data_IF_711300634258
#
_entry.id   IF_711300634258
#
_cell.length_a   1.000
_cell.length_b   1.000
_cell.length_c   1.000
_cell.angle_alpha   90.00
_cell.angle_beta   90.00
_cell.angle_gamma   90.00
#
_symmetry.space_group_name_H-M   'P 1'
#
loop_
_entity.id
_entity.type
_entity.pdbx_description
1 polymer ?
#
# COMPACT_ATOMS: atom_id res chain seq x y z
N UNK A 1 8.28 -2.69 10.06
CA UNK A 1 6.80 -1.74 10.55
C UNK A 1 6.80 -1.00 11.62
N UNK A 2 7.36 -1.72 12.80
CA UNK A 2 7.48 -1.20 13.75
C UNK A 2 8.43 -0.22 14.33
N UNK A 3 9.54 0.57 13.89
CA UNK A 3 10.45 1.24 13.72
C UNK A 3 9.18 2.22 13.04
N UNK A 4 8.71 2.15 11.51
CA UNK A 4 8.05 3.29 10.73
C UNK A 4 6.74 4.13 12.51
N UNK A 5 6.07 2.82 12.63
CA UNK A 5 4.91 3.20 13.33
C UNK A 5 5.79 4.31 14.98
N UNK A 6 6.77 4.04 15.41
CA UNK A 6 7.31 4.75 16.18
C UNK A 6 7.57 5.88 15.88
N UNK A 7 8.43 6.05 14.96
CA UNK A 7 9.08 7.09 14.06
C UNK A 7 7.51 8.14 13.83
N UNK A 8 6.55 7.68 13.12
CA UNK A 8 5.31 8.35 13.00
C UNK A 8 4.94 8.45 14.40
N UNK A 9 4.52 7.63 15.46
CA UNK A 9 4.07 8.33 16.75
C UNK A 9 4.75 9.42 17.01
N UNK A 10 6.29 9.37 17.20
CA UNK A 10 7.25 10.36 17.36
C UNK A 10 6.65 11.55 17.28
N UNK A 11 6.69 11.77 15.44
CA UNK A 11 6.49 12.84 14.76
C UNK A 11 4.28 13.52 15.32
N UNK A 12 3.87 12.37 15.17
CA UNK A 12 2.59 12.68 15.75
C UNK A 12 2.64 14.02 17.39
N UNK A 13 3.24 13.17 18.00
CA UNK A 13 3.81 13.72 19.76
C UNK A 13 4.12 15.16 19.11
N UNK A 14 5.08 15.29 18.09
CA UNK A 14 5.53 16.79 17.91
C UNK A 14 4.88 17.86 17.43
N UNK A 15 3.84 16.77 16.58
CA UNK A 15 2.77 17.82 16.26
C UNK A 15 1.59 18.11 16.67
N UNK A 16 1.38 17.71 18.04
CA UNK A 16 0.35 17.55 18.74
C UNK A 16 -0.87 17.04 18.05
N UNK A 17 -0.87 15.82 17.39
CA UNK A 17 -2.00 14.88 16.75
C UNK A 17 -2.31 14.13 17.89
N UNK A 18 -3.20 13.48 17.62
CA UNK A 18 -3.87 12.60 18.67
C UNK A 18 -3.82 11.55 18.27
N UNK A 19 -3.74 9.99 18.96
CA UNK A 19 -3.65 8.99 18.50
C UNK A 19 -4.56 8.49 17.39
N UNK A 20 -5.97 8.99 17.59
CA UNK A 20 -6.87 8.92 16.55
C UNK A 20 -6.58 9.33 15.46
N UNK A 21 -6.68 10.66 15.45
CA UNK A 21 -6.08 11.52 14.29
C UNK A 21 -4.99 10.92 13.20
N UNK A 22 -3.50 10.88 13.96
CA UNK A 22 -2.38 10.08 13.43
C UNK A 22 -3.17 8.59 12.89
N UNK A 23 -3.29 7.93 13.36
CA UNK A 23 -3.96 6.49 12.82
C UNK A 23 -4.79 6.86 11.20
N UNK A 24 -5.88 8.33 11.57
CA UNK A 24 -6.68 8.55 10.10
C UNK A 24 -5.64 9.17 9.45
N UNK A 25 -4.87 10.14 9.64
CA UNK A 25 -3.78 10.58 8.56
C UNK A 25 -3.31 9.30 7.74
N UNK A 26 -2.43 8.33 8.37
CA UNK A 26 -1.60 7.21 8.35
C UNK A 26 -2.72 6.38 7.04
N UNK A 27 -4.18 6.28 7.41
CA UNK A 27 -4.78 5.80 6.11
C UNK A 27 -5.29 6.87 4.88
N UNK A 28 -5.57 7.49 5.55
CA UNK A 28 -5.65 8.96 4.24
C UNK A 28 -3.93 8.50 3.18
N UNK A 29 -2.64 8.63 4.25
CA UNK A 29 -1.72 8.74 3.59
C UNK A 29 -1.46 6.94 2.25
N UNK A 30 -2.59 5.88 2.31
CA UNK A 30 -2.53 5.01 1.53
C UNK A 30 -2.97 5.22 -0.34
N UNK A 31 -4.10 6.45 0.38
CA UNK A 31 -5.13 7.09 -1.14
C UNK A 31 -3.85 8.17 -1.87
N UNK A 32 -2.88 8.86 -0.96
CA UNK A 32 -2.28 9.68 -1.60
C UNK A 32 -1.40 9.15 -2.73
N UNK A 33 -0.56 8.13 -1.92
CA UNK A 33 0.38 7.04 -2.42
C UNK A 33 -0.10 5.96 -3.76
N UNK A 34 -1.05 5.78 -3.53
CA UNK A 34 -2.28 5.24 -4.72
C UNK A 34 -2.37 5.74 -5.92
N UNK A 35 -2.31 7.15 -5.50
CA UNK A 35 -2.38 8.32 -6.73
C UNK A 35 -0.95 8.51 -7.11
N UNK A 36 0.13 8.32 -6.50
CA UNK A 36 1.23 8.79 -7.12
C UNK A 36 1.25 7.43 -7.89
N UNK A 37 1.43 5.98 -7.27
CA UNK A 37 1.89 4.98 -8.62
C UNK A 37 0.75 5.14 -9.55
N UNK A 38 -0.71 5.70 -9.66
CA UNK A 38 -1.18 5.93 -10.67
C UNK A 38 -0.72 6.78 -11.55
N UNK A 39 -0.21 7.81 -11.57
CA UNK A 39 0.39 8.74 -11.68
C UNK A 39 2.05 8.33 -12.63
N UNK A 40 2.60 7.61 -11.48
CA UNK A 40 3.85 7.07 -12.52
C UNK A 40 3.71 5.73 -13.63
N UNK A 41 2.43 5.36 -13.68
CA UNK A 41 1.89 4.48 -14.11
C UNK A 41 1.75 5.20 -15.90
N UNK A 42 0.90 6.23 -15.84
CA UNK A 42 0.30 7.10 -16.73
C UNK A 42 1.57 7.96 -17.25
N UNK A 43 2.95 7.62 -16.44
CA UNK A 43 4.10 9.02 -16.56
C UNK A 43 5.02 7.38 -17.67
N UNK A 44 5.16 6.49 -17.02
CA UNK A 44 5.49 5.24 -18.01
C UNK A 44 4.66 4.66 -18.91
N UNK A 45 3.59 4.79 -19.04
CA UNK A 45 2.76 4.68 -20.44
C UNK A 45 2.78 6.27 -21.41
N UNK A 46 3.88 6.94 -21.03
CA UNK A 46 4.00 8.79 -21.51
C UNK A 46 2.30 9.13 -22.67
N UNK A 47 1.34 8.43 -21.32
CA UNK A 47 -0.09 8.93 -21.59
C UNK A 47 -0.69 10.35 -21.10
N UNK A 48 0.19 11.22 -20.40
CA UNK A 48 0.32 12.46 -20.20
C UNK A 48 0.97 12.98 -21.34
N UNK A 49 0.88 14.05 -21.72
CA UNK A 49 1.58 14.99 -22.96
C UNK A 49 1.91 15.99 -22.51
N UNK A 50 1.52 16.37 -20.88
CA UNK A 50 1.80 17.69 -20.11
C UNK A 50 3.64 17.38 -19.71
N UNK A 51 3.85 15.95 -19.50
CA UNK A 51 5.15 14.85 -18.44
C UNK A 51 6.29 14.33 -19.50
N UNK A 52 7.45 14.67 -19.61
CA UNK A 52 8.14 13.60 -20.03
C UNK A 52 7.54 11.84 -19.59
N UNK A 53 8.38 11.33 -20.25
CA UNK A 53 8.01 9.48 -20.12
C UNK A 53 8.61 9.07 -19.29
N UNK A 54 8.17 8.75 -17.91
CA UNK A 54 8.91 7.47 -16.54
C UNK A 54 9.69 6.53 -16.46
N UNK A 55 9.82 5.63 -16.03
CA UNK A 55 10.45 4.80 -15.62
C UNK A 55 9.58 3.58 -14.78
N UNK A 56 10.26 2.27 -15.51
CA UNK A 56 9.66 0.92 -15.24
C UNK A 56 9.85 1.31 -13.31
N UNK A 57 11.06 1.34 -12.84
CA UNK A 57 11.65 1.78 -11.70
C UNK A 57 10.36 2.75 -10.75
N UNK A 58 10.63 3.73 -11.17
CA UNK A 58 9.71 4.92 -10.69
C UNK A 58 7.95 4.42 -10.34
N UNK A 59 7.65 3.61 -11.23
CA UNK A 59 6.28 2.68 -10.84
C UNK A 59 6.24 1.68 -9.62
N UNK A 60 7.64 0.95 -10.18
CA UNK A 60 7.82 -0.45 -8.88
C UNK A 60 7.87 0.72 -7.68
N UNK A 61 8.74 1.75 -7.58
CA UNK A 61 8.71 2.42 -5.78
C UNK A 61 7.36 2.82 -5.48
N UNK A 62 6.28 3.47 -6.63
CA UNK A 62 5.23 4.00 -5.89
C UNK A 62 4.31 2.62 -5.51
N UNK A 63 4.31 1.69 -5.98
CA UNK A 63 3.63 0.58 -5.80
C UNK A 63 4.21 -0.02 -4.56
N UNK A 64 5.53 0.27 -4.02
CA UNK A 64 6.06 -0.30 -2.95
C UNK A 64 5.84 0.89 -2.00
N UNK A 65 6.04 2.14 -1.69
CA UNK A 65 5.51 2.78 -0.88
C UNK A 65 3.54 2.84 -0.48
N UNK A 66 2.97 2.66 -1.59
CA UNK A 66 1.64 1.71 -1.79
C UNK A 66 1.77 1.05 0.01
N UNK A 67 2.03 -0.20 -0.18
CA UNK A 67 2.00 -1.28 0.29
C UNK A 67 2.88 -1.28 1.73
N UNK A 68 3.60 -0.37 2.13
CA UNK A 68 4.53 0.01 3.05
C UNK A 68 3.18 1.28 4.19
N UNK A 69 2.96 1.93 3.45
CA UNK A 69 1.89 2.82 3.97
C UNK A 69 0.64 2.30 4.76
N UNK A 70 0.09 0.83 3.53
CA UNK A 70 -1.13 -0.01 3.67
C UNK A 70 -0.55 -0.61 5.33
N UNK A 71 0.43 -1.13 5.10
CA UNK A 71 1.10 -1.82 6.44
C UNK A 71 1.88 -1.40 7.65
N UNK A 72 1.80 -0.24 7.04
CA UNK A 72 2.72 0.81 8.50
C UNK A 72 0.85 0.83 8.84
N UNK A 73 -0.46 1.54 8.10
CA UNK A 73 -1.82 2.18 8.93
C UNK A 73 -1.54 0.46 9.63
N UNK A 74 -2.16 -0.62 9.49
CA UNK A 74 -2.50 -1.93 9.85
C UNK A 74 -1.65 -2.28 11.00
N UNK A 75 -0.09 -1.57 11.10
CA UNK A 75 0.37 -2.08 12.55
C UNK A 75 0.41 -0.75 13.51
N UNK A 76 -0.12 0.48 13.13
CA UNK A 76 -0.75 1.29 13.77
C UNK A 76 -2.09 0.78 14.61
N UNK A 77 -2.81 0.10 14.19
CA UNK A 77 -3.79 -0.57 14.61
C UNK A 77 -4.08 -2.11 15.24
N UNK A 78 -2.64 -2.71 15.10
CA UNK A 78 -2.68 -4.30 15.87
C UNK A 78 -1.16 -4.81 16.29
N UNK A 79 -0.78 -5.15 16.86
CA UNK A 79 0.46 -5.87 17.29
C UNK A 79 0.85 -6.72 16.98
N UNK A 80 -0.18 -7.45 16.14
CA UNK A 80 -0.19 -9.12 15.27
C UNK A 80 -0.24 -8.81 13.51
N UNK A 81 -0.17 -7.55 13.31
CA UNK A 81 -0.33 -7.11 12.04
C UNK A 81 0.72 -8.10 10.99
N UNK A 82 1.86 -8.86 10.87
CA UNK A 82 2.36 -9.51 10.50
C UNK A 82 1.50 -11.19 10.32
N UNK A 83 0.90 -11.81 11.39
CA UNK A 83 0.66 -12.90 11.53
C UNK A 83 -1.06 -12.61 10.43
N UNK A 84 -1.55 -11.73 10.84
CA UNK A 84 -2.88 -11.39 9.80
C UNK A 84 -2.44 -11.16 8.80
N UNK A 85 -1.31 -10.32 8.26
CA UNK A 85 -0.73 -10.08 6.63
C UNK A 85 -0.54 -11.45 5.72
N UNK A 86 0.60 -12.27 6.89
CA UNK A 86 0.41 -13.77 6.34
C UNK A 86 -0.84 -14.56 6.24
N UNK A 87 -1.50 -14.40 6.71
CA UNK A 87 -2.44 -15.13 6.70
C UNK A 87 -3.76 -14.66 5.91
N UNK A 88 -3.35 -13.66 5.34
CA UNK A 88 -4.44 -12.83 4.55
C UNK A 88 -4.07 -13.07 3.13
N UNK A 89 -2.99 -13.04 2.98
CA UNK A 89 -2.15 -13.56 1.55
C UNK A 89 -2.15 -14.87 1.26
N UNK A 90 -1.96 -15.43 2.15
CA UNK A 90 -2.47 -17.45 2.59
C UNK A 90 -4.01 -17.84 1.82
N UNK A 91 -5.01 -16.73 2.59
CA UNK A 91 -6.05 -17.16 2.34
C UNK A 91 -6.71 -16.36 0.50
N UNK A 92 -5.85 -15.63 0.39
CA UNK A 92 -6.05 -15.36 -0.74
C UNK A 92 -5.84 -15.32 -2.33
N UNK A 93 -4.29 -15.92 -2.06
CA UNK A 93 -4.00 -16.64 -3.30
C UNK A 93 -4.26 -18.06 -3.33
N UNK A 94 -4.79 -18.60 -2.49
CA UNK A 94 -5.47 -20.15 -2.42
C UNK A 94 -7.03 -19.72 -3.13
N UNK A 95 -7.56 -18.99 -2.56
CA UNK A 95 -8.92 -18.54 -3.57
C UNK A 95 -8.79 -17.86 -5.22
N UNK A 96 -7.66 -17.39 -5.25
CA UNK A 96 -7.14 -16.93 -6.88
C UNK A 96 -7.23 -17.78 -7.51
N UNK A 97 -5.87 -19.28 -7.04
CA UNK A 97 -5.70 -20.19 -7.89
C UNK A 97 -6.86 -20.80 -7.99
N UNK A 98 -7.61 -21.31 -6.71
CA UNK A 98 -8.95 -22.13 -7.01
C UNK A 98 -9.40 -21.20 -7.78
N UNK A 99 -10.18 -19.93 -8.28
CA UNK A 99 -10.91 -19.75 -9.23
C UNK A 99 -10.15 -19.41 -10.45
N UNK A 100 -9.02 -19.48 -10.90
CA UNK A 100 -8.11 -19.54 -11.87
C UNK A 100 -8.10 -20.72 -12.08
N UNK A 101 -8.39 -21.96 -11.59
CA UNK A 101 -8.43 -23.32 -11.80
C UNK A 101 -9.46 -24.13 -12.43
N UNK A 102 -10.34 -23.24 -11.56
CA UNK A 102 -12.50 -23.47 -12.10
C UNK A 102 -11.91 -23.08 -13.42
N UNK A 103 -11.85 -22.32 -14.16
CA UNK A 103 -12.07 -21.46 -15.51
C UNK A 103 -11.29 -22.10 -16.43
N UNK A 104 -10.65 -23.40 -16.39
CA UNK A 104 -10.21 -23.77 -17.66
C UNK A 104 -11.31 -24.17 -18.35
N UNK A 105 -11.21 -23.62 -19.66
CA UNK A 105 -12.24 -23.71 -20.97
C UNK A 105 -11.97 -25.41 -21.42
N UNK A 106 -13.16 -25.94 -21.05
CA UNK A 106 -13.35 -26.63 -21.89
C UNK A 106 -14.64 -28.24 -21.55
N UNK A 107 -15.33 -27.33 -21.03
CA UNK A 107 -16.68 -27.84 -21.05
C UNK A 107 -17.84 -26.68 -22.23
#
# INVERSE_FOLDING_TARGET
>A
MDAAVRALDLNDRRMAIGPDEGLALRVVKVAEECGEASAALIGLRGQNPRKSRGSEQELIDELLDVALSALVAAASTTGDWAARFTAHVEARTARLIAAVGERHPGE
#
